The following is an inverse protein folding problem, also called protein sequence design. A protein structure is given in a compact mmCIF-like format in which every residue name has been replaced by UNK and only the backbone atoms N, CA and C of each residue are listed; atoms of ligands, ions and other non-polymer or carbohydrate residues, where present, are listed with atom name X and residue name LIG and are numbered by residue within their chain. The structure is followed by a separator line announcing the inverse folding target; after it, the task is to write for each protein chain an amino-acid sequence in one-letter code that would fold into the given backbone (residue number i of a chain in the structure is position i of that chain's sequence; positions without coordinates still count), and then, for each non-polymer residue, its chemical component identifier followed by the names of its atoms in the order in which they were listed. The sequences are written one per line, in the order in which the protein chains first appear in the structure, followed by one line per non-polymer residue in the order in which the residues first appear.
data_IF_332377780799
#
_entry.id   IF_332377780799
#
_cell.length_a   1.000
_cell.length_b   1.000
_cell.length_c   1.000
_cell.angle_alpha   90.00
_cell.angle_beta   90.00
_cell.angle_gamma   90.00
#
_symmetry.space_group_name_H-M   'P 1'
#
loop_
_entity.id
_entity.type
_entity.pdbx_description
1 polymer ?
#
# COMPACT_ATOMS: atom_id res chain seq x y z
N UNK A 1 7.63 9.66 -6.93
CA UNK A 1 8.72 8.94 -7.32
C UNK A 1 9.66 9.00 -8.02
N UNK A 2 9.49 9.93 -9.22
CA UNK A 2 10.05 10.28 -10.25
C UNK A 2 11.45 10.98 -9.84
N UNK A 3 11.38 12.17 -8.57
CA UNK A 3 12.67 12.73 -7.94
C UNK A 3 13.88 11.80 -7.40
N UNK A 4 13.42 10.86 -6.75
CA UNK A 4 14.48 9.91 -6.32
C UNK A 4 14.55 8.79 -7.27
N UNK A 5 13.90 8.18 -8.43
CA UNK A 5 14.24 7.23 -9.11
C UNK A 5 15.65 7.96 -9.98
N UNK A 6 15.25 9.36 -10.61
CA UNK A 6 16.66 10.15 -11.17
C UNK A 6 17.83 9.77 -10.06
N UNK A 7 17.52 10.79 -8.84
CA UNK A 7 18.41 10.69 -7.94
C UNK A 7 19.90 9.24 -7.64
N UNK A 8 18.80 8.04 -7.83
CA UNK A 8 19.24 7.25 -7.79
C UNK A 8 20.42 6.36 -8.74
N UNK A 9 19.44 6.72 -9.78
CA UNK A 9 20.35 6.44 -11.41
C UNK A 9 21.79 7.03 -11.38
N UNK A 10 21.20 8.91 -11.16
CA UNK A 10 22.80 9.60 -11.31
C UNK A 10 23.76 8.72 -10.01
N UNK A 11 23.09 8.09 -8.91
CA UNK A 11 24.27 7.79 -8.11
C UNK A 11 25.07 6.18 -8.36
N UNK A 12 24.51 6.11 -9.35
CA UNK A 12 25.46 5.04 -10.39
C UNK A 12 24.05 3.71 -10.11
N UNK A 13 23.15 3.84 -9.85
CA UNK A 13 22.44 2.19 -9.63
C UNK A 13 21.37 2.38 -10.76
N UNK A 14 21.08 1.04 -10.67
CA UNK A 14 20.24 0.59 -11.72
C UNK A 14 18.95 0.65 -11.64
N UNK A 15 18.19 0.42 -11.75
CA UNK A 15 16.61 1.16 -11.20
C UNK A 15 15.54 0.35 -12.45
N UNK A 16 14.93 -0.99 -11.93
CA UNK A 16 13.37 -0.89 -12.75
C UNK A 16 12.53 -0.68 -12.24
N UNK A 17 11.67 0.25 -12.35
CA UNK A 17 9.63 0.89 -12.55
C UNK A 17 9.39 0.43 -13.27
N UNK A 18 8.47 -0.55 -12.44
CA UNK A 18 7.18 -1.37 -12.66
C UNK A 18 6.07 0.30 -12.36
N UNK A 19 5.74 0.33 -14.26
CA UNK A 19 4.58 1.73 -14.28
C UNK A 19 3.59 0.73 -14.67
N UNK A 20 2.39 1.00 -14.33
CA UNK A 20 1.40 0.69 -14.87
C UNK A 20 0.21 2.36 -14.86
N UNK A 21 -0.10 2.68 -15.36
CA UNK A 21 -0.28 3.72 -16.35
C UNK A 21 -1.71 3.96 -17.52
N UNK A 22 -2.56 4.43 -17.35
CA UNK A 22 -3.11 4.65 -18.87
C UNK A 22 -2.18 5.35 -20.31
N UNK A 23 -1.23 5.42 -20.51
CA UNK A 23 -0.37 6.15 -21.34
C UNK A 23 0.19 4.65 -22.70
N UNK A 24 -0.17 5.42 -23.51
CA UNK A 24 0.07 3.64 -24.53
C UNK A 24 1.38 3.62 -24.65
N UNK A 25 2.01 4.93 -23.97
CA UNK A 25 3.62 4.78 -24.70
C UNK A 25 4.82 5.10 -23.06
N UNK A 26 5.38 3.98 -22.87
CA UNK A 26 6.39 4.47 -22.10
C UNK A 26 7.45 5.39 -22.31
N UNK A 27 7.64 6.15 -20.54
CA UNK A 27 8.58 7.83 -20.64
C UNK A 27 9.62 6.97 -20.76
N UNK A 28 11.07 8.37 -20.95
CA UNK A 28 12.27 8.20 -20.95
C UNK A 28 12.58 8.92 -19.53
N UNK A 29 12.70 8.13 -18.76
CA UNK A 29 13.52 8.61 -17.41
C UNK A 29 14.88 8.87 -17.10
N UNK A 30 15.85 8.83 -18.33
CA UNK A 30 17.19 8.92 -18.59
C UNK A 30 18.01 7.19 -18.79
N UNK A 31 19.29 7.34 -18.59
CA UNK A 31 20.24 6.31 -18.51
C UNK A 31 19.86 5.73 -17.00
N UNK A 32 20.10 4.51 -17.32
CA UNK A 32 20.21 3.17 -16.32
C UNK A 32 18.87 3.13 -15.39
N UNK A 33 17.67 3.49 -16.25
CA UNK A 33 16.44 3.04 -15.78
C UNK A 33 15.67 2.92 -16.96
N UNK A 34 15.35 1.06 -16.38
CA UNK A 34 14.63 0.36 -17.31
C UNK A 34 12.85 0.52 -16.83
N UNK A 35 12.07 1.16 -17.88
CA UNK A 35 10.52 0.85 -17.04
C UNK A 35 9.71 -0.28 -18.03
N UNK A 36 9.22 -0.99 -16.83
CA UNK A 36 8.46 -2.20 -16.75
C UNK A 36 7.37 -1.67 -17.04
N UNK A 37 6.43 -1.15 -18.44
CA UNK A 37 5.40 -0.31 -18.63
C UNK A 37 4.55 -1.35 -18.97
N UNK A 38 3.31 -0.74 -18.43
CA UNK A 38 1.84 -1.93 -18.25
C UNK A 38 0.63 -0.83 -18.79
N UNK A 39 0.26 -0.79 -20.40
CA UNK A 39 -0.90 -0.41 -20.26
C UNK A 39 -1.91 -0.59 -20.23
N UNK A 40 -3.21 0.46 -19.49
CA UNK A 40 -4.24 -0.13 -18.94
C UNK A 40 -5.26 0.94 -19.43
N UNK A 41 -5.98 0.72 -20.19
CA UNK A 41 -6.72 1.16 -20.96
C UNK A 41 -7.69 1.77 -20.28
N UNK A 42 -8.14 2.96 -19.85
CA UNK A 42 -8.88 3.98 -19.11
C UNK A 42 -10.59 3.28 -19.36
N UNK A 43 -10.99 2.89 -18.21
CA UNK A 43 -12.62 2.33 -18.42
C UNK A 43 -13.33 3.17 -17.38
N UNK A 44 -12.85 4.60 -16.45
CA UNK A 44 -13.34 5.01 -15.18
C UNK A 44 -12.76 6.28 -15.25
N UNK A 45 -13.39 7.33 -15.71
CA UNK A 45 -13.46 8.98 -15.30
C UNK A 45 -13.23 9.32 -14.33
N UNK A 46 -13.33 8.09 -13.05
CA UNK A 46 -13.42 8.13 -11.66
C UNK A 46 -12.00 8.09 -11.17
N UNK A 47 -10.93 7.94 -11.83
CA UNK A 47 -9.50 7.83 -11.55
C UNK A 47 -9.06 9.49 -12.23
N UNK A 48 -9.62 10.08 -13.15
CA UNK A 48 -9.20 11.45 -13.28
C UNK A 48 -9.59 12.16 -12.40
N UNK A 49 -11.27 12.05 -11.92
CA UNK A 49 -11.38 12.82 -10.68
C UNK A 49 -10.61 12.75 -9.39
N UNK A 50 -10.93 11.46 -9.05
CA UNK A 50 -9.65 11.24 -7.56
C UNK A 50 -8.62 11.92 -7.65
N UNK A 51 -7.70 11.91 -9.04
CA UNK A 51 -6.45 12.20 -8.78
C UNK A 51 -6.41 13.30 -8.93
N UNK A 52 -6.90 14.02 -9.22
CA UNK A 52 -7.45 15.93 -8.81
C UNK A 52 -7.73 16.46 -7.45
N UNK A 53 -8.57 15.59 -7.34
CA UNK A 53 -8.77 15.73 -5.29
C UNK A 53 -7.52 15.51 -4.50
N UNK A 54 -6.72 14.55 -4.86
CA UNK A 54 -5.98 13.91 -4.11
C UNK A 54 -4.99 15.02 -3.66
N UNK A 55 -4.93 15.76 -5.15
CA UNK A 55 -3.77 16.95 -4.89
C UNK A 55 -4.04 18.40 -4.40
N UNK A 56 -5.77 18.35 -4.54
CA UNK A 56 -6.51 20.04 -3.99
C UNK A 56 -7.01 19.77 -2.69
N UNK A 57 -7.09 18.73 -1.73
CA UNK A 57 -7.87 18.76 -0.46
C UNK A 57 -7.18 17.51 0.40
N UNK A 58 -7.39 17.52 1.79
CA UNK A 58 -7.29 16.24 2.31
C UNK A 58 -8.40 15.34 2.06
N UNK A 59 -7.36 14.22 2.01
CA UNK A 59 -8.13 12.93 1.76
C UNK A 59 -8.80 12.53 3.03
N UNK A 60 -10.06 12.58 3.05
CA UNK A 60 -11.24 11.33 4.17
C UNK A 60 -10.60 9.87 4.22
N UNK A 61 -11.02 9.33 5.43
CA UNK A 61 -10.84 7.84 5.44
C UNK A 61 -11.99 7.35 4.29
N UNK A 62 -13.02 7.54 4.05
CA UNK A 62 -14.27 7.16 2.63
C UNK A 62 -13.62 7.33 1.43
N UNK A 63 -12.26 8.40 0.95
CA UNK A 63 -11.50 8.42 -0.17
C UNK A 63 -10.45 7.54 -0.03
N UNK A 64 -9.87 7.21 1.04
CA UNK A 64 -8.96 6.20 0.99
C UNK A 64 -9.43 4.93 0.39
N UNK A 65 -10.65 4.36 0.94
CA UNK A 65 -11.14 2.95 0.61
C UNK A 65 -11.57 2.87 -1.35
N UNK A 66 -12.13 4.39 -1.74
CA UNK A 66 -11.77 4.61 -2.73
C UNK A 66 -10.61 4.27 -4.19
N UNK A 67 -9.38 4.79 -2.98
CA UNK A 67 -8.09 4.68 -4.06
C UNK A 67 -7.88 3.15 -3.67
N UNK A 68 -7.90 2.87 -2.51
CA UNK A 68 -7.55 1.17 -3.02
C UNK A 68 -8.40 0.50 -3.92
N UNK A 69 -9.91 0.60 -4.06
CA UNK A 69 -10.54 0.03 -4.79
C UNK A 69 -10.01 0.14 -6.29
N UNK A 70 -9.35 1.50 -6.81
CA UNK A 70 -8.70 1.94 -7.72
C UNK A 70 -7.71 1.04 -8.02
N UNK A 71 -7.20 0.56 -6.97
CA UNK A 71 -5.44 0.21 -6.84
C UNK A 71 -6.16 -1.35 -6.98
N UNK A 72 -6.72 -1.86 -6.09
CA UNK A 72 -7.45 -3.18 -6.52
C UNK A 72 -7.81 -4.13 -8.07
N UNK A 73 -8.27 -3.05 -8.67
CA UNK A 73 -8.91 -3.32 -9.71
C UNK A 73 -8.02 -3.36 -10.84
N UNK A 74 -6.92 -2.11 -10.69
CA UNK A 74 -5.53 -2.02 -11.75
C UNK A 74 -5.09 -3.20 -11.57
N UNK A 75 -4.60 -3.59 -10.42
CA UNK A 75 -4.22 -5.08 -10.25
C UNK A 75 -4.38 -6.51 -10.28
N UNK A 76 -5.74 -6.25 -10.27
CA UNK A 76 -6.62 -7.23 -10.74
C UNK A 76 -6.56 -7.71 -12.74
N UNK A 77 -6.59 -6.58 -13.02
CA UNK A 77 -6.68 -6.71 -14.08
C UNK A 77 -5.41 -6.53 -14.97
N UNK A 78 -4.34 -6.57 -14.32
CA UNK A 78 -2.54 -6.84 -14.54
C UNK A 78 -1.97 -8.26 -13.85
N UNK A 79 -2.96 -8.84 -13.25
CA UNK A 79 -2.62 -10.10 -13.20
C UNK A 79 -3.53 -10.88 -13.95
N UNK A 80 -4.53 -10.72 -14.47
CA UNK A 80 -5.17 -11.23 -15.63
C UNK A 80 -4.66 -11.52 -16.77
N UNK A 81 -4.30 -10.09 -17.64
CA UNK A 81 -3.58 -9.68 -19.08
C UNK A 81 -2.58 -9.63 -18.73
N UNK A 82 -1.51 -9.59 -17.61
CA UNK A 82 0.15 -9.22 -18.24
C UNK A 82 0.99 -10.17 -17.32
N UNK A 83 0.00 -11.00 -16.68
CA UNK A 83 0.82 -12.17 -15.61
C UNK A 83 2.49 -12.33 -16.05
N UNK A 84 2.59 -12.64 -17.69
CA UNK A 84 3.85 -12.80 -18.13
C UNK A 84 5.03 -11.77 -17.62
N UNK A 85 4.40 -10.68 -17.72
CA UNK A 85 5.58 -9.21 -17.38
C UNK A 85 5.94 -9.84 -16.05
N UNK A 86 4.75 -10.27 -14.88
CA UNK A 86 5.08 -10.26 -13.75
C UNK A 86 5.77 -11.60 -13.41
N UNK A 87 5.02 -12.08 -13.77
CA UNK A 87 6.22 -13.75 -13.31
C UNK A 87 8.14 -13.20 -13.81
N UNK A 88 8.09 -12.67 -15.26
CA UNK A 88 9.49 -11.71 -15.29
C UNK A 88 10.04 -11.08 -14.02
N UNK A 89 9.19 -10.19 -13.15
CA UNK A 89 9.46 -9.80 -12.34
C UNK A 89 10.07 -10.17 -11.47
N UNK A 90 8.93 -11.44 -10.91
CA UNK A 90 9.03 -11.93 -10.00
C UNK A 90 10.42 -13.09 -10.01
N UNK A 91 10.91 -13.33 -11.18
CA UNK A 91 12.09 -14.38 -11.35
C UNK A 91 13.45 -13.80 -11.48
N UNK A 92 13.52 -12.33 -11.72
CA UNK A 92 14.16 -11.38 -11.65
C UNK A 92 14.87 -11.52 -10.06
N UNK A 93 16.36 -10.95 -10.04
CA UNK A 93 16.88 -10.48 -8.69
C UNK A 93 17.02 -9.41 -8.41
N UNK A 94 16.52 -8.41 -7.17
CA UNK A 94 16.71 -7.48 -6.87
C UNK A 94 17.54 -7.58 -5.47
N UNK A 95 18.08 -5.88 -5.40
CA UNK A 95 18.75 -5.90 -4.16
C UNK A 95 18.08 -5.15 -2.56
N UNK A 96 17.01 -4.67 -3.70
CA UNK A 96 16.23 -3.46 -2.88
C UNK A 96 14.75 -3.22 -3.35
N UNK A 97 13.59 -3.46 -3.28
CA UNK A 97 12.53 -2.81 -3.31
C UNK A 97 11.89 -1.71 -2.66
N UNK A 98 11.58 -0.48 -3.85
CA UNK A 98 10.86 0.65 -2.76
C UNK A 98 9.16 0.56 -3.54
N UNK A 99 8.49 0.73 -2.64
CA UNK A 99 7.02 0.32 -2.52
C UNK A 99 6.51 1.62 -2.43
N UNK A 100 5.75 1.76 -3.28
CA UNK A 100 4.95 3.32 -2.96
C UNK A 100 3.01 2.92 -2.40
N UNK A 101 3.49 3.75 -1.08
CA UNK A 101 2.33 3.75 -0.80
C UNK A 101 0.98 3.58 -1.05
N UNK A 102 0.81 4.52 -1.88
CA UNK A 102 -0.28 4.35 -2.60
C UNK A 102 -1.31 3.22 -3.08
N UNK A 103 -0.09 2.14 -3.37
CA UNK A 103 0.27 1.18 -4.28
C UNK A 103 -0.08 -0.36 -3.11
N UNK A 104 -0.24 0.24 -1.66
CA UNK A 104 0.78 -0.54 -0.90
C UNK A 104 -0.08 -2.26 -0.94
N UNK A 105 -1.08 -2.29 -0.83
CA UNK A 105 -1.53 -3.71 -0.90
C UNK A 105 -1.07 -4.45 -1.85
N UNK A 106 -0.55 -3.99 -3.08
CA UNK A 106 0.03 -4.86 -4.04
C UNK A 106 1.62 -5.01 -4.10
N UNK A 107 2.09 -3.55 -3.72
CA UNK A 107 3.85 -3.04 -3.90
C UNK A 107 3.85 -3.58 -2.82
N UNK A 108 3.35 -4.22 -1.64
CA UNK A 108 3.35 -4.65 -0.44
C UNK A 108 3.59 -6.49 -0.47
N UNK A 109 2.25 -6.75 -0.89
CA UNK A 109 2.35 -7.78 -1.53
C UNK A 109 3.57 -8.68 -2.56
N UNK A 110 4.29 -8.08 -3.53
CA UNK A 110 5.54 -7.81 -4.19
C UNK A 110 6.62 -8.38 -3.48
N UNK A 111 6.77 -7.27 -2.43
CA UNK A 111 8.09 -7.10 -1.27
C UNK A 111 8.10 -7.81 -0.35
N UNK A 112 7.09 -8.30 0.34
CA UNK A 112 7.04 -9.54 0.73
C UNK A 112 7.27 -10.96 0.57
N UNK A 113 6.76 -11.10 -0.80
CA UNK A 113 7.15 -12.25 -1.49
C UNK A 113 8.58 -11.83 -1.55
N UNK A 114 8.89 -11.20 -2.33
CA UNK A 114 10.76 -11.22 -2.35
C UNK A 114 11.43 -10.95 -0.99
N UNK A 115 11.19 -10.55 -0.13
CA UNK A 115 11.59 -10.60 1.78
C UNK A 115 11.41 -12.11 2.03
N UNK A 116 10.61 -12.53 1.82
CA UNK A 116 10.53 -14.50 2.42
C UNK A 116 11.44 -15.39 1.50
N UNK A 117 11.64 -14.96 0.10
CA UNK A 117 11.97 -16.02 -0.85
C UNK A 117 13.41 -15.55 -0.67
N UNK A 118 14.09 -14.48 -0.51
CA UNK A 118 15.21 -14.19 -0.94
C UNK A 118 16.07 -13.46 -0.01
N UNK A 119 15.15 -12.94 1.43
CA UNK A 119 15.46 -11.66 2.34
C UNK A 119 15.65 -10.43 1.86
N UNK A 120 15.31 -10.32 0.59
CA UNK A 120 15.99 -8.82 0.01
C UNK A 120 14.94 -7.76 0.63
N UNK A 121 15.49 -7.03 1.53
CA UNK A 121 15.10 -5.52 2.49
C UNK A 121 13.82 -4.72 0.87
N UNK A 122 12.89 -4.03 1.53
CA UNK A 122 12.13 -3.23 1.05
C UNK A 122 12.31 -2.01 2.28
N UNK A 123 11.40 -0.94 1.25
CA UNK A 123 11.52 0.48 1.53
C UNK A 123 10.02 0.80 1.28
N UNK A 124 9.00 1.37 2.48
CA UNK A 124 7.93 1.25 1.59
C UNK A 124 8.12 3.46 1.69
N UNK A 125 7.97 3.86 0.50
CA UNK A 125 7.69 5.37 0.51
C UNK A 125 6.52 6.03 0.36
N UNK A 126 5.70 6.59 1.64
CA UNK A 126 4.62 7.49 0.99
C UNK A 126 4.72 8.74 0.04
N UNK A 127 4.34 9.08 -1.42
CA UNK A 127 4.48 10.08 -2.07
C UNK A 127 3.33 11.60 -2.31
N UNK A 128 2.47 10.91 -1.58
CA UNK A 128 1.30 11.37 -1.34
C UNK A 128 0.20 12.20 0.11
N UNK A 129 0.39 10.94 0.87
CA UNK A 129 -0.41 11.38 1.53
C UNK A 129 0.99 11.14 2.91
N UNK A 130 0.44 11.96 3.78
CA UNK A 130 1.10 11.59 5.29
C UNK A 130 0.17 10.84 5.94
N UNK A 131 0.38 9.52 5.93
CA UNK A 131 -0.30 8.10 6.17
C UNK A 131 0.92 7.73 6.98
N UNK A 132 1.00 8.12 8.49
CA UNK A 132 2.03 7.42 9.25
C UNK A 132 2.29 5.74 8.31
N UNK A 133 3.30 5.03 7.73
CA UNK A 133 3.66 3.84 7.22
C UNK A 133 2.87 3.03 8.17
N UNK A 134 3.42 3.34 9.30
CA UNK A 134 3.31 1.70 10.57
C UNK A 134 1.46 2.23 11.02
N UNK A 135 1.01 3.22 10.90
CA UNK A 135 -0.24 3.29 11.02
C UNK A 135 -0.95 2.41 10.50
N UNK A 136 -1.07 2.93 9.15
CA UNK A 136 -1.67 2.01 7.93
C UNK A 136 -1.36 0.32 7.49
N UNK A 137 -0.26 0.19 7.64
CA UNK A 137 -0.02 -1.27 7.94
C UNK A 137 -0.43 -1.88 8.84
N UNK A 138 -0.67 -1.27 10.15
CA UNK A 138 -1.24 -1.52 11.48
C UNK A 138 -2.75 -1.50 11.19
N UNK A 139 -3.57 -0.71 10.69
CA UNK A 139 -4.84 -0.55 9.73
C UNK A 139 -5.28 -1.74 9.35
N UNK A 140 -4.04 -2.28 8.05
CA UNK A 140 -4.71 -2.96 7.02
C UNK A 140 -4.48 -4.56 7.45
N UNK A 141 -3.55 -5.14 8.66
CA UNK A 141 -3.53 -5.66 9.39
C UNK A 141 -4.44 -5.85 10.51
N UNK A 142 -5.70 -4.75 10.93
CA UNK A 142 -6.08 -5.28 11.93
C UNK A 142 -7.15 -6.80 11.71
N UNK A 143 -6.41 -7.75 12.27
CA UNK A 143 -7.48 -8.91 12.80
C UNK A 143 -8.24 -8.27 14.28
N UNK A 144 -9.26 -8.22 14.06
CA UNK A 144 -10.22 -7.77 15.05
C UNK A 144 -10.24 -9.14 16.50
N UNK A 145 -9.61 -10.31 16.24
CA UNK A 145 -9.39 -10.80 17.42
C UNK A 145 -7.59 -10.81 17.74
N UNK A 146 -6.60 -9.60 17.27
CA UNK A 146 -5.49 -9.78 17.90
C UNK A 146 -4.68 -8.63 17.47
N UNK A 147 -5.24 -7.47 17.50
CA UNK A 147 -5.17 -6.08 17.57
C UNK A 147 -5.30 -5.81 19.05
N UNK A 148 -4.43 -4.58 19.66
CA UNK A 148 -5.22 -3.81 20.75
C UNK A 148 -5.31 -2.88 19.82
N UNK A 149 -6.22 -1.90 20.05
CA UNK A 149 -7.46 -0.79 20.05
C UNK A 149 -6.81 0.22 20.41
N UNK A 150 -7.17 1.44 20.09
CA UNK A 150 -6.99 2.59 20.93
C UNK A 150 -7.42 2.71 21.86
N UNK A 151 -8.36 2.38 21.84
CA UNK A 151 -9.32 2.35 23.66
C UNK A 151 -9.24 1.30 24.71
N UNK A 152 -7.73 0.00 24.15
CA UNK A 152 -7.72 -1.31 24.87
C UNK A 152 -7.48 -0.81 25.87
N UNK A 153 -7.89 -1.43 27.32
CA UNK A 153 -7.68 -1.06 28.64
C UNK A 153 -6.65 -0.92 28.98
N UNK A 154 -5.67 0.44 29.30
CA UNK A 154 -4.68 0.52 29.73
C UNK A 154 -3.90 -0.24 30.65
N UNK A 155 -2.62 -0.89 30.65
CA UNK A 155 -2.39 -1.81 31.50
C UNK A 155 -2.50 -1.04 33.28
N UNK A 156 -3.10 -1.92 34.16
CA UNK A 156 -3.38 -1.45 35.23
C UNK A 156 -2.34 -2.03 36.54
N UNK A 157 -1.11 -2.72 35.84
CA UNK A 157 -0.10 -3.36 36.06
C UNK A 157 1.02 -3.71 35.36
N UNK A 158 2.22 -3.52 35.86
CA UNK A 158 3.43 -3.35 34.65
C UNK A 158 3.52 -4.73 34.01
N UNK A 159 3.12 -5.39 34.35
CA UNK A 159 3.31 -6.85 33.98
C UNK A 159 1.66 -7.42 32.74
N UNK A 160 0.64 -6.38 32.89
CA UNK A 160 0.08 -6.69 32.03
C UNK A 160 0.38 -6.76 30.48
N UNK A 161 -0.31 -7.81 29.25
CA UNK A 161 0.42 -7.51 27.98
C UNK A 161 -0.98 -8.26 27.41
N UNK A 162 -1.34 -7.34 26.27
CA UNK A 162 -2.57 -7.92 25.15
C UNK A 162 -1.83 -9.55 24.72
N UNK A 163 -2.98 -10.59 25.20
CA UNK A 163 -2.86 -12.03 24.86
C UNK A 163 -3.73 -12.33 23.58
N UNK A 164 -3.34 -12.52 22.98
CA UNK A 164 -4.68 -12.94 21.59
C UNK A 164 -5.52 -14.00 21.46
N UNK A 165 -4.44 -14.56 22.50
CA UNK A 165 -4.95 -16.40 23.12
C UNK A 165 -5.96 -16.26 23.54
N UNK A 166 -6.23 -15.21 24.87
CA UNK A 166 -7.41 -15.48 25.70
C UNK A 166 -8.29 -14.33 25.33
N UNK A 167 -9.47 -15.27 24.81
CA UNK A 167 -11.29 -15.15 24.54
C UNK A 167 -11.62 -13.94 24.75
N UNK A 168 -11.37 -13.47 25.80
CA UNK A 168 -11.91 -12.52 26.57
C UNK A 168 -10.93 -11.29 26.23
N UNK A 169 -9.72 -10.69 25.58
CA UNK A 169 -9.23 -9.70 24.78
C UNK A 169 -9.88 -9.94 23.65
N UNK A 170 -9.78 -10.99 23.23
CA UNK A 170 -10.52 -11.12 21.11
C UNK A 170 -11.71 -10.24 21.76
N UNK A 171 -12.62 -10.62 22.42
CA UNK A 171 -13.91 -10.42 22.08
C UNK A 171 -14.13 -8.53 22.54
N UNK A 172 -13.13 -8.51 23.65
CA UNK A 172 -13.12 -6.91 24.10
C UNK A 172 -12.85 -6.09 22.73
N UNK A 173 -11.67 -6.40 22.10
CA UNK A 173 -11.12 -5.71 21.03
C UNK A 173 -12.14 -5.83 20.02
N UNK A 174 -13.20 -7.19 19.54
CA UNK A 174 -13.98 -7.16 18.72
C UNK A 174 -14.99 -5.93 18.76
N UNK A 175 -15.48 -5.67 20.22
CA UNK A 175 -16.46 -4.87 20.81
C UNK A 175 -16.18 -3.83 20.41
N UNK A 176 -14.89 -3.19 20.90
CA UNK A 176 -14.24 -1.37 20.62
C UNK A 176 -14.05 -1.40 18.86
N UNK A 177 -14.09 -2.62 18.24
CA UNK A 177 -13.48 -2.83 16.84
C UNK A 177 -15.26 -2.35 15.91
N UNK A 178 -16.48 -2.74 16.47
CA UNK A 178 -17.27 -2.51 16.84
C UNK A 178 -18.18 -0.87 16.79
N UNK A 179 -17.50 -0.39 17.88
CA UNK A 179 -17.67 0.69 18.44
C UNK A 179 -16.97 1.82 17.56
N UNK A 180 -15.56 2.21 17.39
CA UNK A 180 -15.00 2.55 16.65
C UNK A 180 -15.73 2.76 15.31
N UNK A 181 -15.80 1.48 14.28
CA UNK A 181 -17.05 1.73 12.84
C UNK A 181 -17.91 2.28 13.27
N UNK A 182 -19.04 2.38 14.16
CA UNK A 182 -19.95 3.44 14.23
C UNK A 182 -19.61 4.88 14.71
N UNK A 183 -18.83 4.81 15.85
CA UNK A 183 -18.06 6.22 16.08
C UNK A 183 -17.49 6.78 14.74
N UNK A 184 -16.62 6.50 14.28
CA UNK A 184 -16.48 7.28 13.11
C UNK A 184 -17.27 7.51 11.33
N UNK A 185 -18.35 6.41 11.21
CA UNK A 185 -19.40 6.79 10.70
C UNK A 185 -20.36 7.59 11.04
N UNK A 186 -20.28 8.35 12.49
CA UNK A 186 -20.95 9.72 13.37
C UNK A 186 -20.85 10.50 12.54
N UNK A 187 -19.42 10.80 12.57
CA UNK A 187 -18.69 12.21 11.91
C UNK A 187 -18.33 12.37 10.60
N UNK A 188 -19.10 11.36 9.99
CA UNK A 188 -18.97 11.91 8.36
C UNK A 188 -20.58 11.70 7.65
N UNK A 189 -21.97 11.84 8.57
CA UNK A 189 -22.45 13.16 8.22
C UNK A 189 -22.59 14.57 8.47
#
# INVERSE_FOLDING_TARGET
MVPLIKWLSKSGHDISVLEANTNPKTRNLGPNITIIHIYIPTSQGIAIQFAKRMWTGTIHSPDIHTLYKVGNNVAKDFLRDHSEKIVKILDEKWDLIVADELFAIHSYAIATFFKGREDIPYITMSTSIMNPPAAERLALGRNIGSTPYVATWVPKKDDEKHEPTLFWQRLYNAIESVIEIFAVNTYSM
#
